data_IF_334487991705
#
_entry.id   IF_334487991705
#
_cell.length_a   1.000
_cell.length_b   1.000
_cell.length_c   1.000
_cell.angle_alpha   90.00
_cell.angle_beta   90.00
_cell.angle_gamma   90.00
#
_symmetry.space_group_name_H-M   'P 1'
#
loop_
_entity.id
_entity.type
_entity.pdbx_description
1 polymer ?
#
# COMPACT_ATOMS: atom_id res chain seq x y z
N UNK A 1 32.89 -27.69 6.19
CA UNK A 1 33.52 -26.75 5.99
C UNK A 1 31.66 -25.73 6.21
N UNK A 2 32.14 -24.89 7.13
CA UNK A 2 30.84 -23.97 7.54
C UNK A 2 31.33 -22.99 6.72
N UNK A 3 30.72 -22.30 5.33
CA UNK A 3 30.29 -21.54 4.36
C UNK A 3 29.20 -20.89 5.67
N UNK A 4 30.11 -19.57 6.12
CA UNK A 4 29.26 -18.27 6.74
C UNK A 4 28.74 -17.96 5.57
N UNK A 5 27.61 -17.88 5.07
CA UNK A 5 27.22 -17.11 4.47
C UNK A 5 26.88 -15.66 4.90
N UNK A 6 27.83 -14.14 4.57
CA UNK A 6 27.67 -13.59 5.37
C UNK A 6 26.55 -12.80 4.71
N UNK A 7 25.47 -12.35 5.25
CA UNK A 7 24.46 -11.79 5.33
C UNK A 7 25.25 -10.53 3.94
N UNK A 8 24.16 -9.95 2.77
CA UNK A 8 24.72 -9.00 2.41
C UNK A 8 24.48 -7.52 2.92
N UNK A 9 25.26 -6.37 2.83
CA UNK A 9 25.74 -5.11 3.35
C UNK A 9 24.43 -4.39 2.96
N UNK A 10 23.47 -4.41 3.92
CA UNK A 10 22.55 -3.33 3.33
C UNK A 10 22.68 -1.80 3.99
N UNK A 11 23.96 -1.38 4.35
CA UNK A 11 24.16 0.32 4.85
C UNK A 11 23.85 1.16 3.95
N UNK A 12 23.85 1.06 2.67
CA UNK A 12 23.94 2.01 2.09
C UNK A 12 22.21 1.82 1.11
N UNK A 13 21.41 1.15 1.31
CA UNK A 13 19.97 1.35 1.79
C UNK A 13 19.54 1.68 2.61
N UNK A 14 20.14 1.57 3.88
CA UNK A 14 19.49 2.05 5.37
C UNK A 14 20.26 3.60 5.78
N UNK A 15 21.05 4.07 4.64
CA UNK A 15 21.45 5.73 4.48
C UNK A 15 20.36 6.38 3.61
N UNK A 16 20.10 6.05 2.73
CA UNK A 16 18.91 6.25 1.37
C UNK A 16 17.95 6.64 1.76
N UNK A 17 17.51 4.89 2.48
CA UNK A 17 15.85 4.78 2.70
C UNK A 17 15.88 4.62 4.32
N UNK A 18 16.04 5.22 5.57
CA UNK A 18 15.71 5.27 6.88
C UNK A 18 14.87 4.17 7.33
N UNK A 19 15.22 3.18 7.62
CA UNK A 19 14.16 2.37 8.30
C UNK A 19 14.38 1.27 9.74
N UNK A 20 13.80 0.03 9.91
CA UNK A 20 14.44 -0.24 11.04
C UNK A 20 14.33 -2.17 10.21
N UNK A 21 15.29 -3.05 11.07
CA UNK A 21 14.78 -4.44 10.94
C UNK A 21 13.73 -4.79 11.95
N UNK A 22 12.91 -5.35 11.45
CA UNK A 22 12.05 -6.28 12.08
C UNK A 22 12.09 -7.70 12.07
N UNK A 23 12.64 -8.02 12.94
CA UNK A 23 11.68 -9.85 13.51
C UNK A 23 10.30 -10.40 13.56
N UNK A 24 10.61 -11.45 12.34
CA UNK A 24 9.09 -12.05 12.18
C UNK A 24 9.22 -12.95 12.08
N UNK A 25 8.98 -13.89 12.98
CA UNK A 25 9.21 -15.63 13.09
C UNK A 25 10.31 -16.41 13.28
N UNK A 26 11.33 -16.74 12.09
CA UNK A 26 12.59 -17.09 12.07
C UNK A 26 13.55 -16.06 11.33
N UNK A 27 13.37 -14.96 11.13
CA UNK A 27 14.29 -14.35 10.48
C UNK A 27 13.81 -12.97 10.40
N UNK A 28 14.04 -11.89 9.66
CA UNK A 28 14.10 -10.49 9.28
C UNK A 28 13.49 -9.78 8.19
N UNK A 29 12.78 -8.65 8.16
CA UNK A 29 12.75 -7.65 6.84
C UNK A 29 12.65 -6.12 7.14
N UNK A 30 13.08 -5.44 6.24
CA UNK A 30 12.92 -3.93 6.43
C UNK A 30 11.94 -3.43 6.06
N UNK A 31 11.67 -2.90 7.55
CA UNK A 31 10.35 -1.57 7.72
C UNK A 31 11.02 -0.11 7.65
N UNK A 32 10.06 0.43 7.03
CA UNK A 32 10.42 2.08 6.37
C UNK A 32 8.56 2.26 7.25
N UNK A 33 9.43 3.44 7.65
CA UNK A 33 7.51 4.29 8.45
C UNK A 33 8.15 5.79 8.22
N UNK A 34 7.06 6.28 7.42
CA UNK A 34 6.87 7.65 7.15
C UNK A 34 5.69 8.37 7.59
N UNK A 35 5.46 9.37 8.01
CA UNK A 35 4.26 10.31 8.26
C UNK A 35 4.19 10.72 6.56
N UNK A 36 2.67 10.90 6.42
CA UNK A 36 2.23 11.05 5.86
C UNK A 36 2.78 12.76 4.87
N UNK A 37 3.13 13.79 6.29
CA UNK A 37 3.66 15.23 5.88
C UNK A 37 4.82 15.36 4.97
N UNK A 38 5.63 14.42 5.28
CA UNK A 38 6.82 14.00 4.89
C UNK A 38 6.80 13.59 3.31
N UNK A 39 5.64 13.12 2.63
CA UNK A 39 5.48 12.31 1.38
C UNK A 39 4.56 13.15 0.51
N UNK A 40 3.78 14.01 1.18
CA UNK A 40 2.57 14.79 0.52
C UNK A 40 2.34 16.35 1.01
N UNK A 41 2.61 17.25 -0.03
CA UNK A 41 2.84 18.55 0.42
C UNK A 41 1.35 19.23 0.61
N UNK A 42 0.24 18.38 0.69
CA UNK A 42 -1.38 18.53 0.61
C UNK A 42 -1.46 17.82 1.71
N UNK A 43 -0.81 17.52 2.65
CA UNK A 43 -1.19 16.69 4.02
C UNK A 43 -2.43 16.89 4.84
N UNK A 44 -2.12 18.20 5.02
CA UNK A 44 -2.91 18.82 5.87
C UNK A 44 -4.37 19.44 5.36
N UNK A 45 -4.93 19.69 4.37
CA UNK A 45 -5.77 19.65 3.80
C UNK A 45 -6.47 18.34 3.47
N UNK A 46 -5.81 17.22 3.07
CA UNK A 46 -6.29 15.65 2.57
C UNK A 46 -6.75 15.69 3.90
N UNK A 47 -5.99 16.01 5.13
CA UNK A 47 -6.39 15.28 6.87
C UNK A 47 -7.77 15.81 7.08
N UNK A 48 -8.02 17.30 6.67
CA UNK A 48 -8.72 17.93 7.37
C UNK A 48 -10.13 17.61 6.15
N UNK A 49 -9.74 16.99 5.17
CA UNK A 49 -10.96 16.61 4.23
C UNK A 49 -11.66 15.41 4.68
N UNK A 50 -10.56 14.54 5.08
CA UNK A 50 -10.79 13.32 5.73
C UNK A 50 -11.47 13.56 6.92
N UNK A 51 -11.17 14.09 7.52
CA UNK A 51 -11.88 14.36 9.60
C UNK A 51 -13.52 15.33 9.37
N UNK A 52 -13.30 15.87 8.15
CA UNK A 52 -14.76 16.41 8.00
C UNK A 52 -15.09 15.15 7.36
N UNK A 53 -15.12 14.37 6.60
CA UNK A 53 -15.91 13.10 5.96
C UNK A 53 -16.24 12.03 7.38
N UNK A 54 -15.47 11.98 8.43
CA UNK A 54 -16.07 11.27 9.55
C UNK A 54 -16.68 12.20 11.09
N UNK A 55 -16.01 12.91 10.38
CA UNK A 55 -16.89 13.98 11.63
C UNK A 55 -18.57 14.45 11.45
N UNK A 56 -18.95 14.44 9.87
CA UNK A 56 -19.96 15.24 9.42
C UNK A 56 -21.41 13.93 10.01
N UNK A 57 -22.14 14.72 10.53
CA UNK A 57 -23.94 13.98 10.61
C UNK A 57 -24.27 12.88 9.68
N UNK A 58 -23.68 12.13 8.68
CA UNK A 58 -23.98 11.97 7.64
C UNK A 58 -25.46 10.57 7.65
N UNK A 59 -26.41 11.01 6.84
CA UNK A 59 -27.39 9.91 6.51
C UNK A 59 -26.55 8.98 5.73
N UNK A 60 -26.06 7.88 6.26
CA UNK A 60 -25.44 6.87 6.04
C UNK A 60 -26.58 6.04 5.17
N UNK A 61 -28.02 6.02 5.24
CA UNK A 61 -29.03 5.38 4.41
C UNK A 61 -28.47 5.58 2.54
N UNK A 62 -28.25 6.83 2.35
CA UNK A 62 -27.30 6.85 0.73
C UNK A 62 -26.70 6.68 0.34
N UNK A 63 -25.71 6.04 1.44
CA UNK A 63 -24.37 5.30 0.92
C UNK A 63 -24.46 3.78 0.41
N UNK A 64 -23.75 3.60 -0.53
CA UNK A 64 -23.55 2.16 -0.99
C UNK A 64 -22.80 1.41 0.50
N UNK A 65 -22.94 -0.24 0.72
CA UNK A 65 -22.71 -0.91 1.44
C UNK A 65 -20.92 -0.56 1.53
N UNK A 66 -20.02 -0.38 0.69
CA UNK A 66 -18.79 -0.53 0.66
C UNK A 66 -18.69 0.98 1.45
N UNK A 67 -18.98 2.05 1.19
CA UNK A 67 -18.67 3.29 1.66
C UNK A 67 -19.31 3.54 3.02
N UNK A 68 -20.61 2.74 3.38
CA UNK A 68 -21.04 2.65 4.69
C UNK A 68 -20.26 2.22 5.69
N UNK A 69 -19.42 0.57 5.05
CA UNK A 69 -18.32 0.25 5.85
C UNK A 69 -17.41 0.66 6.37
N UNK A 70 -16.58 2.10 5.76
CA UNK A 70 -15.77 2.87 5.53
C UNK A 70 -16.01 3.97 6.78
N UNK A 71 -17.64 4.20 6.91
CA UNK A 71 -17.83 5.19 7.90
C UNK A 71 -18.28 4.76 9.09
N UNK A 72 -19.09 3.56 8.92
CA UNK A 72 -19.21 3.10 10.49
C UNK A 72 -17.99 2.62 11.32
N UNK A 73 -16.74 2.51 11.25
CA UNK A 73 -15.68 2.44 11.80
C UNK A 73 -15.15 3.10 12.46
N UNK A 74 -14.14 3.49 13.21
CA UNK A 74 -13.31 4.03 13.94
C UNK A 74 -12.28 4.13 12.44
N UNK A 75 -11.78 5.17 12.14
CA UNK A 75 -10.92 6.17 11.15
C UNK A 75 -9.33 4.43 11.46
N UNK A 76 -9.21 4.54 12.67
CA UNK A 76 -8.38 3.75 13.04
C UNK A 76 -8.08 2.15 12.96
N UNK A 77 -9.17 1.85 12.54
CA UNK A 77 -9.48 0.65 12.22
C UNK A 77 -9.78 -0.07 10.26
N UNK A 78 -8.86 1.23 9.94
CA UNK A 78 -9.18 1.47 8.20
C UNK A 78 -7.51 1.33 7.92
N UNK A 79 -7.33 0.03 6.59
CA UNK A 79 -5.90 0.34 5.93
C UNK A 79 -5.85 -0.16 4.58
N UNK A 80 -5.17 1.34 3.96
CA UNK A 80 -5.05 1.17 2.52
C UNK A 80 -3.83 0.17 2.30
N UNK A 81 -4.05 -0.73 1.14
CA UNK A 81 -2.67 -1.78 0.96
C UNK A 81 -2.60 -1.72 -0.69
N UNK A 82 -1.29 -1.59 -0.99
CA UNK A 82 -0.96 -1.62 -2.20
C UNK A 82 0.46 -2.88 -2.29
N UNK A 83 0.78 -3.16 -3.45
CA UNK A 83 1.99 -4.45 -3.09
C UNK A 83 2.85 -4.37 -4.57
N UNK A 84 3.81 -4.20 -4.37
CA UNK A 84 5.18 -4.50 -5.44
C UNK A 84 5.38 -5.68 -5.61
N UNK A 85 5.70 -6.20 -6.83
CA UNK A 85 5.74 -7.50 -6.98
C UNK A 85 7.05 -8.04 -7.98
N UNK A 86 7.47 -8.89 -7.80
CA UNK A 86 8.70 -8.94 -9.40
C UNK A 86 7.78 -9.73 -10.73
N UNK A 87 6.27 -9.60 -11.24
CA UNK A 87 5.92 -10.60 -12.13
C UNK A 87 4.31 -10.14 -11.75
N UNK A 88 3.39 -10.66 -12.60
CA UNK A 88 1.76 -10.60 -12.52
C UNK A 88 1.67 -11.97 -11.70
N UNK A 89 2.19 -13.22 -11.80
CA UNK A 89 2.12 -14.52 -10.95
C UNK A 89 2.88 -15.54 -10.43
N UNK A 90 2.84 -15.86 -9.13
CA UNK A 90 3.94 -16.73 -8.66
C UNK A 90 5.54 -16.48 -8.89
N UNK A 91 5.61 -15.33 -8.86
CA UNK A 91 6.72 -14.52 -8.72
C UNK A 91 6.70 -13.90 -7.26
N UNK A 92 8.14 -13.82 -6.30
CA UNK A 92 8.57 -12.90 -5.07
C UNK A 92 7.46 -11.34 -5.28
N UNK A 93 6.84 -11.38 -4.01
CA UNK A 93 6.30 -10.40 -3.44
C UNK A 93 7.84 -9.77 -2.73
N UNK A 94 8.09 -8.14 -2.64
CA UNK A 94 8.91 -7.85 -2.22
C UNK A 94 8.57 -6.64 -1.82
N UNK A 95 7.28 -5.72 -1.75
CA UNK A 95 6.84 -4.83 -1.13
C UNK A 95 5.93 -5.01 -0.90
N UNK A 96 4.92 -4.60 0.72
CA UNK A 96 3.49 -4.23 1.08
C UNK A 96 3.41 -2.74 1.43
N UNK A 97 2.97 -1.75 0.62
CA UNK A 97 2.81 -0.89 1.33
C UNK A 97 1.61 -0.40 2.03
N UNK A 98 1.18 0.16 2.95
CA UNK A 98 0.73 -0.12 3.85
C UNK A 98 -0.01 1.67 4.44
N UNK A 99 -1.06 2.36 4.42
CA UNK A 99 -1.47 3.35 4.93
C UNK A 99 -2.84 3.30 5.66
N UNK A 100 -2.18 3.83 6.97
CA UNK A 100 -3.48 3.35 8.02
C UNK A 100 -3.31 4.81 9.34
N UNK A 101 -4.01 4.58 9.95
CA UNK A 101 -4.13 6.22 11.27
C UNK A 101 -3.44 5.02 12.05
N UNK A 102 -1.70 5.98 12.39
CA UNK A 102 -1.47 5.48 14.18
C UNK A 102 -1.80 6.60 14.68
N UNK A 103 -2.46 6.28 16.22
CA UNK A 103 -3.06 7.26 16.51
C UNK A 103 -3.85 8.58 15.70
N UNK A 104 -3.15 9.57 16.29
CA UNK A 104 -3.98 10.86 15.16
C UNK A 104 -3.05 11.11 13.98
N UNK A 105 -1.84 10.58 13.81
CA UNK A 105 -1.16 10.25 12.68
C UNK A 105 -1.28 9.69 11.27
N UNK A 106 -1.54 10.05 10.33
CA UNK A 106 -1.62 8.95 9.20
C UNK A 106 -0.41 9.03 8.63
N UNK A 107 -0.12 7.23 8.86
CA UNK A 107 1.51 7.19 8.72
C UNK A 107 1.49 6.08 7.28
N UNK A 108 2.58 5.82 6.66
CA UNK A 108 2.90 5.17 5.70
C UNK A 108 4.23 3.78 6.14
N UNK A 109 3.54 2.74 6.01
CA UNK A 109 4.29 1.25 6.14
C UNK A 109 4.74 0.72 5.02
N UNK A 110 6.15 0.77 4.43
CA UNK A 110 6.87 -0.30 3.56
C UNK A 110 7.14 -0.91 4.07
N UNK A 111 6.83 -2.58 3.78
CA UNK A 111 7.13 -3.71 4.42
C UNK A 111 8.37 -4.04 3.27
N UNK A 112 9.64 -3.92 3.25
CA UNK A 112 10.61 -4.56 2.30
C UNK A 112 11.47 -5.84 2.85
N UNK A 113 11.36 -7.09 1.48
CA UNK A 113 12.13 -8.17 1.40
C UNK A 113 13.27 -7.43 1.20
N UNK A 114 14.51 -7.33 1.41
CA UNK A 114 15.81 -6.97 1.07
C UNK A 114 16.53 -7.78 -0.24
N UNK A 115 16.07 -9.35 0.34
CA UNK A 115 15.65 -10.61 -0.98
C UNK A 115 15.16 -11.20 -1.01
N UNK A 116 15.22 -12.37 -1.78
CA UNK A 116 14.28 -13.06 -1.65
C UNK A 116 13.73 -14.12 -0.48
N UNK A 117 14.56 -14.22 0.39
CA UNK A 117 14.79 -14.79 1.49
C UNK A 117 13.65 -14.22 2.72
N UNK A 118 13.59 -12.83 2.71
CA UNK A 118 12.98 -12.26 3.58
C UNK A 118 11.53 -12.24 3.37
N UNK A 119 10.77 -12.60 2.26
CA UNK A 119 9.67 -12.50 1.65
C UNK A 119 8.60 -13.66 2.65
N UNK A 120 8.97 -14.59 3.02
CA UNK A 120 8.88 -15.06 3.94
C UNK A 120 7.96 -14.54 5.49
N UNK A 121 9.37 -13.74 6.23
CA UNK A 121 9.37 -13.32 7.51
C UNK A 121 8.33 -12.01 7.71
N UNK A 122 8.18 -10.75 6.40
CA UNK A 122 7.41 -9.97 5.92
C UNK A 122 6.09 -10.68 5.78
N UNK A 123 5.83 -11.51 4.94
CA UNK A 123 4.19 -12.09 4.53
C UNK A 123 3.69 -12.75 6.47
N UNK A 124 4.86 -13.21 7.05
CA UNK A 124 4.37 -13.69 8.43
C UNK A 124 4.01 -12.40 9.40
N UNK A 125 4.79 -11.56 9.11
CA UNK A 125 4.62 -9.92 9.89
C UNK A 125 3.14 -9.37 9.58
N UNK A 126 3.45 -8.98 7.97
CA UNK A 126 1.55 -8.96 7.34
C UNK A 126 0.57 -9.77 8.06
N UNK A 127 0.81 -11.28 8.09
CA UNK A 127 -0.82 -12.12 8.33
C UNK A 127 -0.84 -11.59 9.66
N UNK A 128 -0.25 -11.38 10.82
CA UNK A 128 -0.58 -10.43 12.27
C UNK A 128 -0.82 -9.35 11.98
N UNK A 129 -0.69 -8.14 11.40
CA UNK A 129 -0.50 -6.51 11.09
C UNK A 129 -1.98 -6.73 10.77
N UNK A 130 -2.15 -7.63 9.61
CA UNK A 130 -3.28 -6.72 8.99
C UNK A 130 -5.13 -7.06 9.80
N UNK A 131 -5.01 -8.31 10.53
CA UNK A 131 -6.38 -8.61 11.63
C UNK A 131 -6.72 -7.65 12.44
N UNK A 132 -5.32 -6.32 12.57
CA UNK A 132 -6.11 -5.18 13.42
C UNK A 132 -7.06 -4.38 12.47
N UNK A 133 -7.55 -4.60 11.22
CA UNK A 133 -7.98 -3.50 10.40
C UNK A 133 -9.20 -4.14 10.30
N UNK A 134 -10.74 -3.24 10.65
CA UNK A 134 -11.96 -3.88 10.29
C UNK A 134 -12.42 -3.97 8.64
N UNK A 135 -11.88 -2.79 8.13
CA UNK A 135 -11.81 -2.37 6.73
C UNK A 135 -10.44 -2.88 6.02
N UNK A 136 -10.19 -2.98 4.80
CA UNK A 136 -9.25 -3.45 3.90
C UNK A 136 -9.96 -2.43 2.61
N UNK A 137 -8.53 -1.31 2.51
CA UNK A 137 -9.16 -0.80 0.67
C UNK A 137 -7.87 -0.66 0.18
N UNK A 138 -8.44 -1.27 -1.42
CA UNK A 138 -7.74 -1.35 -2.01
C UNK A 138 -7.58 -0.79 -3.71
N UNK A 139 -6.80 -0.71 -4.61
CA UNK A 139 -7.25 -0.27 -6.04
C UNK A 139 -7.26 -1.77 -6.74
N UNK A 140 -8.28 -2.13 -7.00
CA UNK A 140 -8.21 -3.33 -7.63
C UNK A 140 -7.44 -4.82 -7.17
N UNK A 141 -7.16 -4.41 -5.82
CA UNK A 141 -6.79 -5.49 -5.26
C UNK A 141 -7.72 -6.80 -4.65
N UNK A 142 -9.00 -6.56 -4.89
CA UNK A 142 -10.01 -7.77 -4.63
C UNK A 142 -9.38 -8.66 -5.90
N UNK A 143 -8.77 -8.50 -7.21
CA UNK A 143 -8.79 -9.16 -8.19
C UNK A 143 -6.96 -9.52 -8.52
N UNK A 144 -6.52 -9.04 -7.51
CA UNK A 144 -5.03 -8.83 -7.64
C UNK A 144 -4.26 -8.87 -6.48
N UNK A 145 -4.24 -8.00 -5.49
CA UNK A 145 -3.41 -7.84 -4.65
C UNK A 145 -3.74 -9.22 -3.33
N UNK A 146 -5.06 -9.18 -2.98
CA UNK A 146 -5.07 -10.39 -2.03
C UNK A 146 -5.11 -11.54 -2.46
N UNK A 147 -5.39 -11.85 -3.59
CA UNK A 147 -5.44 -12.98 -4.00
C UNK A 147 -3.69 -13.48 -4.48
N UNK A 148 -3.18 -12.13 -4.92
CA UNK A 148 -1.32 -12.37 -4.99
C UNK A 148 -0.76 -12.97 -3.59
N UNK A 149 -0.95 -12.22 -2.42
CA UNK A 149 -0.44 -12.37 -0.85
C UNK A 149 -1.01 -13.42 -0.53
N UNK A 150 -2.12 -13.91 -1.06
CA UNK A 150 -2.47 -15.56 -0.64
C UNK A 150 -2.06 -16.79 -1.05
N UNK A 151 -1.51 -16.45 -2.44
CA UNK A 151 -0.89 -17.70 -3.26
C UNK A 151 0.36 -17.54 -2.73
N UNK A 152 1.38 -16.11 -1.89
CA UNK A 152 2.74 -16.31 -1.53
C UNK A 152 2.53 -16.40 -0.54
N UNK A 153 1.71 -16.63 0.65
CA UNK A 153 1.30 -17.01 1.74
C UNK A 153 1.32 -18.94 1.77
N UNK A 154 0.53 -19.03 0.79
CA UNK A 154 0.54 -20.76 0.61
C UNK A 154 2.18 -21.32 -0.27
N UNK A 155 2.77 -20.53 -0.88
CA UNK A 155 3.78 -21.19 -0.93
C UNK A 155 4.73 -21.35 0.40
N UNK A 156 4.72 -20.41 1.28
CA UNK A 156 5.34 -20.39 2.46
C UNK A 156 5.20 -21.16 3.13
N UNK A 157 3.63 -21.84 2.99
CA UNK A 157 2.85 -22.39 3.88
C UNK A 157 2.41 -21.82 5.02
N UNK A 158 1.86 -20.90 4.47
CA UNK A 158 1.14 -19.88 6.06
C UNK A 158 -0.38 -19.83 5.16
N UNK A 159 -1.30 -20.25 6.11
CA UNK A 159 -2.27 -20.00 6.29
C UNK A 159 -3.22 -18.88 6.97
N UNK A 160 -3.76 -18.06 6.60
CA UNK A 160 -4.51 -16.84 7.22
C UNK A 160 -5.90 -17.05 6.60
N UNK A 161 -6.84 -16.54 7.72
CA UNK A 161 -8.48 -16.58 7.70
C UNK A 161 -8.98 -15.08 8.08
N UNK A 162 -8.36 -13.99 7.33
CA UNK A 162 -8.72 -12.72 7.51
C UNK A 162 -9.91 -12.03 7.38
N UNK A 163 -10.43 -11.79 8.50
CA UNK A 163 -12.25 -11.05 8.29
C UNK A 163 -11.75 -9.37 8.80
N UNK A 164 -11.93 -9.41 7.14
CA UNK A 164 -12.40 -7.28 7.23
C UNK A 164 -13.53 -7.30 6.05
N UNK A 165 -14.10 -6.13 5.79
CA UNK A 165 -14.96 -5.74 4.98
C UNK A 165 -13.69 -5.13 3.97
N UNK A 166 -13.61 -5.49 2.71
CA UNK A 166 -13.06 -5.10 1.24
C UNK A 166 -13.65 -4.49 0.38
N UNK A 167 -12.98 -2.95 0.62
CA UNK A 167 -13.71 -1.77 -0.26
C UNK A 167 -12.24 -1.67 -1.35
N UNK A 168 -13.37 -1.94 -2.71
CA UNK A 168 -12.11 -2.10 -4.15
C UNK A 168 -12.91 -0.53 -4.37
N UNK A 169 -11.49 0.21 -4.42
CA UNK A 169 -11.82 1.65 -5.33
C UNK A 169 -11.91 1.47 -6.88
N UNK A 170 -11.59 0.64 -7.41
CA UNK A 170 -11.34 0.79 -8.54
C UNK A 170 -12.71 0.33 -9.23
N UNK A 171 -13.62 -0.20 -8.55
CA UNK A 171 -14.99 -0.93 -8.63
C UNK A 171 -16.28 0.56 -8.83
N UNK A 172 -15.27 1.23 -7.89
CA UNK A 172 -16.00 2.81 -7.70
C UNK A 172 -15.65 3.96 -8.61
N UNK A 173 -14.94 3.39 -8.86
CA UNK A 173 -14.26 4.91 -9.96
C UNK A 173 -14.57 4.73 -11.16
N UNK A 174 -14.69 3.16 -11.60
CA UNK A 174 -15.38 2.48 -13.06
C UNK A 174 -16.96 2.71 -13.12
N UNK A 175 -17.90 2.85 -12.08
CA UNK A 175 -18.93 3.64 -12.38
C UNK A 175 -19.07 5.03 -12.20
N UNK A 176 -18.18 5.52 -11.43
CA UNK A 176 -18.41 7.24 -11.93
C UNK A 176 -17.70 7.66 -13.07
N UNK A 177 -16.75 7.17 -13.44
CA UNK A 177 -15.80 7.76 -14.44
C UNK A 177 -15.68 7.10 -15.78
N UNK A 178 -16.16 5.57 -15.89
CA UNK A 178 -15.60 5.02 -17.29
C UNK A 178 -16.70 5.82 -18.31
N UNK A 179 -15.65 6.19 -19.50
CA UNK A 179 -16.58 6.83 -20.65
C UNK A 179 -16.70 8.36 -20.22
N UNK A 180 -16.15 8.91 -19.08
CA UNK A 180 -16.08 10.64 -18.96
C UNK A 180 -14.64 10.66 -18.92
N UNK A 181 -13.58 10.40 -18.47
CA UNK A 181 -12.27 9.91 -18.60
C UNK A 181 -11.65 9.18 -19.26
N UNK A 182 -9.96 9.41 -19.55
CA UNK A 182 -9.74 8.86 -20.83
C UNK A 182 -9.81 7.23 -20.32
N UNK A 183 -9.29 6.74 -19.20
CA UNK A 183 -9.25 5.41 -18.45
C UNK A 183 -9.85 5.78 -17.22
N UNK A 184 -10.14 4.83 -16.54
CA UNK A 184 -9.90 4.43 -14.72
C UNK A 184 -8.57 3.99 -13.91
N UNK A 185 -7.61 3.95 -14.64
CA UNK A 185 -6.46 3.44 -14.23
C UNK A 185 -5.33 4.94 -12.84
N UNK A 186 -5.27 4.12 -12.19
CA UNK A 186 -4.71 4.83 -10.94
C UNK A 186 -4.00 6.57 -11.23
N UNK A 187 -2.85 6.20 -12.09
CA UNK A 187 -2.51 7.59 -12.42
C UNK A 187 -3.25 8.36 -13.35
N UNK A 188 -4.08 7.74 -14.29
CA UNK A 188 -5.18 8.84 -14.63
C UNK A 188 -6.27 9.44 -13.60
N UNK A 189 -6.49 8.72 -12.96
CA UNK A 189 -7.35 9.31 -11.69
C UNK A 189 -6.50 10.33 -10.86
N UNK A 190 -5.27 9.87 -10.82
CA UNK A 190 -4.98 10.85 -10.07
C UNK A 190 -4.86 12.29 -10.66
N UNK A 191 -4.30 12.19 -11.69
CA UNK A 191 -3.99 13.27 -12.54
C UNK A 191 -5.92 14.47 -12.66
N UNK A 192 -6.68 13.61 -12.79
CA UNK A 192 -8.10 14.23 -13.54
C UNK A 192 -9.06 14.59 -11.86
N UNK A 193 -8.64 13.44 -11.02
CA UNK A 193 -9.33 13.78 -9.64
C UNK A 193 -8.56 14.23 -8.57
N UNK A 194 -7.51 13.59 -8.75
CA UNK A 194 -6.23 14.24 -7.35
C UNK A 194 -5.77 15.40 -7.73
N UNK A 195 -6.07 16.38 -9.08
CA UNK A 195 -5.08 16.87 -9.37
C UNK A 195 -3.73 17.16 -9.41
N UNK A 196 -3.15 15.82 -9.12
CA UNK A 196 -1.65 15.86 -9.01
C UNK A 196 -0.85 15.27 -9.99
N UNK A 197 0.36 15.61 -10.50
CA UNK A 197 1.02 15.35 -11.14
C UNK A 197 2.21 14.71 -10.76
N UNK A 198 2.76 13.80 -10.94
CA UNK A 198 4.32 13.01 -10.87
C UNK A 198 4.89 12.95 -11.72
N UNK A 199 6.20 13.61 -11.28
CA UNK A 199 7.35 13.91 -11.38
C UNK A 199 8.44 13.07 -11.64
N UNK A 200 9.13 12.76 -12.36
CA UNK A 200 10.08 11.22 -12.05
C UNK A 200 9.30 9.78 -11.85
N UNK A 201 8.58 9.67 -12.09
CA UNK A 201 8.21 7.92 -11.57
C UNK A 201 8.40 7.21 -11.92
N UNK A 202 8.77 5.86 -10.92
CA UNK A 202 9.36 5.05 -12.30
C UNK A 202 8.06 3.98 -12.72
N UNK A 203 8.24 3.74 -13.78
CA UNK A 203 6.91 3.18 -14.53
C UNK A 203 6.91 1.84 -13.81
N UNK A 204 5.95 1.74 -13.89
CA UNK A 204 5.45 0.50 -12.85
C UNK A 204 6.48 -1.22 -13.54
N UNK A 205 5.90 -1.14 -14.76
CA UNK A 205 6.66 -1.99 -15.82
C UNK A 205 8.13 -2.31 -15.54
N UNK A 206 8.99 -1.37 -15.31
CA UNK A 206 10.58 -1.70 -14.84
C UNK A 206 10.93 -1.61 -13.07
N UNK A 207 9.50 -1.53 -12.11
CA UNK A 207 10.15 -1.88 -10.76
C UNK A 207 10.16 -3.65 -10.77
N UNK A 208 9.99 -4.65 -11.44
CA UNK A 208 10.58 -5.61 -11.38
C UNK A 208 11.73 -5.69 -11.61
N UNK A 209 12.64 -5.06 -12.59
CA UNK A 209 13.79 -5.28 -13.21
C UNK A 209 14.45 -4.51 -12.06
N UNK A 210 14.21 -3.26 -11.65
CA UNK A 210 15.08 -2.56 -9.78
C UNK A 210 15.26 -3.31 -9.08
N UNK A 211 14.29 -4.26 -8.70
CA UNK A 211 13.74 -5.08 -7.48
C UNK A 211 15.44 -6.64 -7.81
N UNK A 212 15.33 -7.01 -8.82
CA UNK A 212 16.27 -7.96 -9.27
C UNK A 212 17.51 -7.17 -9.26
N UNK A 213 17.83 -6.17 -9.90
CA UNK A 213 19.10 -5.68 -9.82
C UNK A 213 19.76 -4.92 -8.92
N UNK A 214 18.74 -4.48 -7.54
CA UNK A 214 19.08 -4.30 -6.57
C UNK A 214 19.40 -5.60 -5.58
N UNK A 215 18.77 -7.16 -5.73
CA UNK A 215 19.02 -8.20 -5.02
C UNK A 215 20.38 -8.37 -5.45
N UNK A 216 20.59 -8.42 -7.23
CA UNK A 216 22.15 -8.91 -7.29
C UNK A 216 23.01 -8.22 -7.44
N UNK A 217 23.28 -6.91 -7.48
CA UNK A 217 23.89 -5.88 -7.35
C UNK A 217 24.36 -5.06 -6.06
N UNK A 218 23.18 -5.19 -5.19
CA UNK A 218 23.22 -4.29 -3.41
C UNK A 218 23.59 -3.01 -4.07
N UNK A 219 23.30 -2.44 -4.58
CA UNK A 219 22.82 -0.57 -5.28
C UNK A 219 21.30 -0.28 -5.55
N UNK A 220 21.28 0.21 -4.32
CA UNK A 220 19.69 0.62 -3.53
C UNK A 220 19.15 2.06 -4.47
N UNK A 221 19.94 2.57 -5.38
CA UNK A 221 19.89 4.17 -5.47
C UNK A 221 18.55 4.37 -6.52
N UNK A 222 18.15 3.12 -7.51
CA UNK A 222 16.92 3.03 -8.31
C UNK A 222 15.59 2.71 -7.32
N UNK A 223 15.52 2.10 -6.39
CA UNK A 223 14.59 1.79 -5.18
C UNK A 223 14.35 2.75 -4.32
N UNK A 224 14.65 3.69 -4.37
CA UNK A 224 13.95 5.32 -4.01
C UNK A 224 12.95 5.58 -5.11
N UNK A 225 12.68 5.23 -6.43
CA UNK A 225 11.75 5.64 -6.68
C UNK A 225 10.54 4.61 -6.71
N UNK A 226 11.01 3.14 -6.75
CA UNK A 226 9.67 2.28 -6.10
C UNK A 226 9.05 2.67 -5.06
N UNK A 227 10.14 2.99 -3.71
CA UNK A 227 9.59 3.23 -2.80
C UNK A 227 8.49 4.35 -2.58
N UNK A 228 8.96 5.75 -3.22
CA UNK A 228 8.16 6.90 -3.84
C UNK A 228 6.37 6.45 -4.65
N UNK A 229 7.38 5.52 -5.29
CA UNK A 229 5.80 5.38 -6.61
C UNK A 229 4.68 4.72 -5.66
N UNK A 230 5.25 3.63 -4.67
CA UNK A 230 3.93 2.20 -4.21
C UNK A 230 3.49 3.47 -2.95
N UNK A 231 4.69 4.69 -2.21
CA UNK A 231 3.87 5.55 -1.07
C UNK A 231 2.90 6.75 -2.05
N UNK A 232 2.62 7.28 -3.06
CA UNK A 232 1.90 7.78 -3.89
C UNK A 232 0.85 7.02 -4.60
N UNK A 233 1.00 5.75 -4.86
CA UNK A 233 -0.24 5.26 -4.77
C UNK A 233 -1.25 4.99 -3.95
N UNK A 234 -0.63 4.17 -2.43
CA UNK A 234 -1.61 4.85 -1.37
C UNK A 234 -1.91 5.76 -1.00
N UNK A 235 -1.52 7.06 -1.33
CA UNK A 235 -2.03 8.48 -1.05
C UNK A 235 -2.74 8.85 -1.84
N UNK A 236 -2.52 8.28 -2.96
CA UNK A 236 -3.43 8.64 -4.45
C UNK A 236 -5.28 7.47 -4.30
N UNK A 237 -4.92 6.09 -3.73
CA UNK A 237 -5.58 5.43 -3.34
C UNK A 237 -6.90 6.27 -1.79
N UNK A 238 -6.51 6.82 -1.11
CA UNK A 238 -6.56 7.72 -0.04
C UNK A 238 -7.42 9.24 -0.18
N UNK A 239 -7.10 9.73 -1.33
CA UNK A 239 -7.47 10.87 -1.41
C UNK A 239 -9.04 10.36 -2.58
N UNK A 240 -8.44 9.65 -3.77
CA UNK A 240 -10.06 8.94 -3.96
C UNK A 240 -10.80 8.25 -3.11
N UNK A 241 -10.81 7.83 -2.46
CA UNK A 241 -11.50 7.05 -1.45
C UNK A 241 -12.39 8.23 -0.76
N UNK A 242 -11.83 9.37 -0.56
CA UNK A 242 -12.30 10.60 0.23
C UNK A 242 -13.45 11.18 -0.90
N UNK A 243 -12.72 11.84 -2.16
CA UNK A 243 -13.38 12.32 -2.94
C UNK A 243 -14.64 11.84 -3.52
N UNK A 244 -14.56 10.10 -3.56
CA UNK A 244 -16.12 9.18 -4.25
C UNK A 244 -16.73 9.27 -3.26
N UNK A 245 -16.41 9.61 -1.35
CA UNK A 245 -17.33 9.43 -0.64
C UNK A 245 -18.26 10.81 -0.84
N UNK A 246 -17.25 11.77 -0.67
CA UNK A 246 -17.95 13.55 -0.48
C UNK A 246 -19.17 13.29 -2.31
N UNK A 247 -18.75 12.86 -3.09
CA UNK A 247 -19.97 12.80 -4.56
C UNK A 247 -20.56 11.95 -4.33
N UNK A 248 -20.70 11.03 -3.21
CA UNK A 248 -21.86 10.29 -3.06
C UNK A 248 -22.83 10.81 -2.19
N UNK A 249 -22.44 12.10 -1.22
CA UNK A 249 -23.20 12.71 -0.41
C UNK A 249 -23.50 14.03 -1.23
N UNK A 250 -22.95 14.29 -1.98
CA UNK A 250 -23.59 15.36 -2.57
C UNK A 250 -24.71 15.02 -3.76
#
# INVERSE_FOLDING_TARGET
MNNIITKPDFTKLELILPGEVVQAGKGEFYLIRQDIEKLCYDAENLMRKYQDIFNLSIDHSRLNNDFRSLLTVDPKEIVFLDIETTGLSNTPLFLIGLLYFDDDNLVIEQLFARDYSEEEHLLHYFSEFVPKFNVLVTFNGKSFDIPFIRDRMIFHRKFANWKYTHVDILLHSRRRWRGVLPDCRLQTLEYYICQRRRLDDVPSALVPEIYHDFVRNGNPEYLLGVFHHNALDLITLFELTCALIIMELD
#
